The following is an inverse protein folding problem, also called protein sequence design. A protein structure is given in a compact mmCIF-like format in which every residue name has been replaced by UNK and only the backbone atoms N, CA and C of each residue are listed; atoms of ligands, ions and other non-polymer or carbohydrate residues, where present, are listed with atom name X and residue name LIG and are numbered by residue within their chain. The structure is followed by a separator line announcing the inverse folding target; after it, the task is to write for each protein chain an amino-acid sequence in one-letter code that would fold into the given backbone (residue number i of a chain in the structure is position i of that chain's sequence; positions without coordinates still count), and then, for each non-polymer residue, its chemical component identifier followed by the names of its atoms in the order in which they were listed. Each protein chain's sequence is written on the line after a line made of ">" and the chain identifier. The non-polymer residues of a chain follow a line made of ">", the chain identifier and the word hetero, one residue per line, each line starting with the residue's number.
data_IF_283420849514
#
_entry.id   IF_283420849514
#
_cell.length_a   1.000
_cell.length_b   1.000
_cell.length_c   1.000
_cell.angle_alpha   90.00
_cell.angle_beta   90.00
_cell.angle_gamma   90.00
#
_symmetry.space_group_name_H-M   'P 1'
#
loop_
_entity.id
_entity.type
_entity.pdbx_description
1 polymer ?
#
# COMPACT_ATOMS: atom_id res chain seq x y z
N UNK A 1 -17.14 -5.34 -20.66
CA UNK A 1 -16.26 -4.38 -20.35
C UNK A 1 -16.22 -4.06 -18.90
N UNK A 2 -15.76 -4.33 -17.59
CA UNK A 2 -15.51 -4.22 -16.20
C UNK A 2 -15.53 -2.52 -16.70
N UNK A 3 -17.15 -1.79 -15.35
CA UNK A 3 -17.19 -0.53 -15.48
C UNK A 3 -17.30 0.26 -14.00
N UNK A 4 -17.11 -0.95 -13.41
CA UNK A 4 -17.40 -1.05 -11.67
C UNK A 4 -16.11 -1.99 -10.98
N UNK A 5 -15.94 -2.03 -9.81
CA UNK A 5 -14.88 -3.02 -9.42
C UNK A 5 -15.57 -3.15 -7.65
N UNK A 6 -14.71 -4.27 -7.45
CA UNK A 6 -15.52 -4.48 -5.90
C UNK A 6 -14.98 -3.28 -4.53
N UNK A 7 -15.66 -2.99 -3.63
CA UNK A 7 -14.44 -2.07 -2.93
C UNK A 7 -13.37 -2.71 -2.06
N UNK A 8 -12.44 -2.17 -1.71
CA UNK A 8 -11.22 -2.79 -1.41
C UNK A 8 -11.34 -2.71 0.37
N UNK A 9 -11.25 -3.40 0.83
CA UNK A 9 -11.55 -3.94 2.28
C UNK A 9 -10.26 -4.64 2.90
N UNK A 10 -9.01 -4.44 3.49
CA UNK A 10 -8.14 -4.88 4.10
C UNK A 10 -8.94 -5.98 5.15
N UNK A 11 -8.82 -6.75 5.31
CA UNK A 11 -8.63 -7.60 6.42
C UNK A 11 -8.08 -7.70 7.51
N UNK A 12 -8.51 -6.97 9.29
CA UNK A 12 -8.05 -6.23 9.80
C UNK A 12 -6.76 -7.04 10.63
N UNK A 13 -6.76 -8.52 10.40
CA UNK A 13 -5.60 -9.14 11.42
C UNK A 13 -4.55 -9.47 9.97
N UNK A 14 -5.20 -9.57 8.86
CA UNK A 14 -3.53 -9.33 7.66
C UNK A 14 -3.00 -8.40 7.88
N UNK A 15 -4.04 -7.06 8.18
CA UNK A 15 -3.39 -5.76 8.23
C UNK A 15 -2.16 -5.63 9.64
N UNK A 16 -2.88 -6.44 10.61
CA UNK A 16 -1.83 -6.42 11.78
C UNK A 16 -0.99 -6.75 11.33
N UNK A 17 -0.94 -8.39 11.30
CA UNK A 17 0.30 -9.35 11.32
C UNK A 17 1.31 -8.97 9.92
N UNK A 18 1.22 -8.32 8.74
CA UNK A 18 1.93 -7.45 7.80
C UNK A 18 2.50 -6.51 8.22
N UNK A 19 1.77 -5.67 8.92
CA UNK A 19 2.59 -4.11 10.07
C UNK A 19 3.37 -4.64 10.40
N UNK A 20 3.47 -5.82 11.94
CA UNK A 20 3.96 -6.03 12.48
C UNK A 20 5.53 -6.29 11.82
N UNK A 21 5.38 -6.99 11.03
CA UNK A 21 6.61 -7.59 10.38
C UNK A 21 7.23 -6.53 9.43
N UNK A 22 6.36 -5.48 8.95
CA UNK A 22 7.09 -4.00 8.50
C UNK A 22 7.72 -3.57 9.65
N UNK A 23 7.39 -3.10 10.49
CA UNK A 23 7.37 -2.47 11.58
C UNK A 23 8.72 -3.10 12.37
N UNK A 24 9.23 -4.11 12.72
CA UNK A 24 10.25 -4.79 12.67
C UNK A 24 11.51 -4.71 11.72
N UNK A 25 11.13 -4.76 10.71
CA UNK A 25 11.84 -4.32 9.47
C UNK A 25 12.41 -2.70 9.22
N UNK A 26 11.31 -2.11 9.09
CA UNK A 26 11.56 -0.51 8.68
C UNK A 26 11.75 0.25 10.04
N UNK A 27 11.19 -0.44 11.27
CA UNK A 27 11.10 0.74 12.40
C UNK A 27 10.05 1.42 12.44
N UNK A 28 9.02 1.48 13.39
CA UNK A 28 7.88 1.86 13.86
C UNK A 28 7.57 3.60 13.13
N UNK A 29 8.79 4.35 12.96
CA UNK A 29 8.68 6.04 12.83
C UNK A 29 8.74 6.09 11.20
N UNK A 30 8.78 4.61 10.52
CA UNK A 30 8.66 4.92 9.24
C UNK A 30 7.15 4.10 8.82
N UNK A 31 6.10 3.82 9.44
CA UNK A 31 5.08 3.16 9.11
C UNK A 31 4.13 4.37 9.40
N UNK A 32 3.39 4.36 7.95
CA UNK A 32 2.19 5.64 8.43
C UNK A 32 0.72 5.32 8.37
N UNK A 33 -0.28 5.60 8.87
CA UNK A 33 -1.62 5.19 8.41
C UNK A 33 -2.21 5.94 7.63
N UNK A 34 -2.89 5.38 6.64
CA UNK A 34 -2.96 6.10 5.20
C UNK A 34 -4.97 6.02 5.75
N UNK A 35 -5.42 7.10 5.44
CA UNK A 35 -6.90 6.86 5.01
C UNK A 35 -7.35 6.55 4.13
N UNK A 36 -8.87 5.83 3.93
CA UNK A 36 -9.62 5.49 3.16
C UNK A 36 -9.29 6.66 1.59
N UNK A 37 -8.67 5.86 0.24
CA UNK A 37 -8.55 6.99 -0.43
C UNK A 37 -9.80 6.54 -1.54
N UNK A 38 -9.70 8.16 -2.71
CA UNK A 38 -11.17 7.69 -3.25
C UNK A 38 -10.26 6.53 -5.06
N UNK A 39 -9.13 6.09 -4.44
CA UNK A 39 -9.47 5.97 -5.97
C UNK A 39 -9.61 4.61 -5.66
N UNK A 40 -9.57 3.93 -7.12
CA UNK A 40 -10.25 2.13 -7.36
C UNK A 40 -9.20 1.02 -7.49
N UNK A 41 -9.38 -0.02 -6.75
CA UNK A 41 -8.46 -0.94 -7.65
C UNK A 41 -9.38 -2.62 -7.60
N UNK A 42 -8.92 -3.19 -8.59
CA UNK A 42 -9.63 -4.66 -8.83
C UNK A 42 -9.10 -5.82 -7.89
N UNK A 43 -7.82 -4.87 -7.10
CA UNK A 43 -7.10 -6.29 -6.46
C UNK A 43 -7.78 -7.28 -5.71
N UNK A 44 -9.09 -6.78 -5.18
CA UNK A 44 -10.27 -7.58 -3.89
C UNK A 44 -10.75 -8.89 -4.84
N UNK A 45 -10.43 -8.86 -6.16
CA UNK A 45 -11.26 -10.19 -7.26
C UNK A 45 -10.05 -11.05 -6.89
N UNK A 46 -8.88 -10.70 -6.04
CA UNK A 46 -7.92 -12.04 -5.83
C UNK A 46 -8.38 -12.68 -4.03
N UNK A 47 -9.07 -11.60 -3.51
CA UNK A 47 -9.45 -12.21 -2.05
C UNK A 47 -11.34 -12.64 -2.50
N UNK A 48 -12.21 -12.64 -3.44
CA UNK A 48 -13.28 -13.07 -3.29
C UNK A 48 -13.72 -14.38 -4.09
N UNK A 49 -13.48 -15.58 -3.47
CA UNK A 49 -13.97 -16.62 -4.22
C UNK A 49 -14.95 -16.43 -5.36
N UNK A 50 -15.82 -16.27 -5.05
CA UNK A 50 -17.41 -16.28 -5.58
C UNK A 50 -17.06 -15.02 -7.00
N UNK A 51 -16.42 -13.97 -6.73
CA UNK A 51 -16.51 -12.70 -7.67
C UNK A 51 -14.94 -13.05 -8.56
N UNK A 52 -14.10 -13.29 -7.82
CA UNK A 52 -12.71 -13.80 -8.69
C UNK A 52 -13.11 -15.43 -9.32
N UNK A 53 -13.70 -16.30 -9.24
CA UNK A 53 -13.87 -17.03 -9.68
C UNK A 53 -12.98 -18.19 -9.54
N UNK A 54 -12.91 -18.31 -8.20
CA UNK A 54 -11.77 -19.44 -7.76
C UNK A 54 -12.71 -20.58 -6.74
N UNK A 55 -12.29 -21.90 -6.63
CA UNK A 55 -12.92 -22.71 -5.79
C UNK A 55 -12.09 -22.26 -4.67
N UNK A 56 -13.50 -22.60 -3.24
CA UNK A 56 -12.29 -22.41 -2.11
C UNK A 56 -13.40 -21.55 -0.96
N UNK A 57 -12.64 -21.09 0.24
CA UNK A 57 -13.02 -19.86 1.44
C UNK A 57 -12.14 -18.74 0.47
N UNK A 58 -13.01 -17.48 1.03
CA UNK A 58 -12.28 -16.25 0.68
C UNK A 58 -10.92 -16.33 0.90
N UNK A 59 -9.74 -15.60 0.21
CA UNK A 59 -8.57 -15.37 0.77
C UNK A 59 -8.45 -14.06 1.78
N UNK A 60 -8.28 -13.98 2.75
CA UNK A 60 -7.75 -12.97 3.59
C UNK A 60 -6.54 -11.99 2.93
N UNK A 61 -6.66 -10.77 2.58
CA UNK A 61 -5.71 -9.98 2.33
C UNK A 61 -5.74 -8.72 2.56
N UNK A 62 -4.54 -8.03 2.33
CA UNK A 62 -3.97 -6.78 2.59
C UNK A 62 -3.16 -5.75 1.41
N UNK A 63 -3.75 -4.71 1.02
CA UNK A 63 -3.18 -3.71 0.29
C UNK A 63 -2.53 -2.68 0.85
N UNK A 64 -1.32 -2.24 0.41
CA UNK A 64 -0.90 -0.77 1.23
C UNK A 64 0.37 -0.05 -0.13
N UNK A 65 1.02 1.05 0.11
CA UNK A 65 1.00 1.94 -0.11
C UNK A 65 2.70 1.32 0.75
N UNK A 66 3.36 2.09 -0.78
CA UNK A 66 4.81 2.89 -0.09
C UNK A 66 5.37 4.23 -0.57
N UNK A 67 5.92 4.79 0.10
CA UNK A 67 6.69 5.85 -0.05
C UNK A 67 7.24 6.12 -1.58
N UNK A 68 6.86 7.29 -2.40
CA UNK A 68 7.45 7.22 -3.56
C UNK A 68 8.22 8.28 -3.71
N UNK A 69 8.10 10.04 -3.42
CA UNK A 69 8.32 10.85 -2.65
C UNK A 69 9.77 10.84 -2.13
N UNK A 70 10.69 11.60 -3.00
CA UNK A 70 12.30 11.43 -2.34
C UNK A 70 12.31 12.15 -1.08
N UNK A 71 13.36 11.64 -0.11
CA UNK A 71 13.20 12.62 1.12
C UNK A 71 13.28 13.80 1.31
N UNK A 72 14.33 14.37 0.38
CA UNK A 72 14.64 16.06 0.51
C UNK A 72 13.11 16.89 -0.08
N UNK A 73 12.33 16.33 -1.17
CA UNK A 73 10.68 16.66 -1.55
C UNK A 73 10.51 16.70 -0.28
N UNK A 74 10.11 15.85 0.16
CA UNK A 74 9.05 15.39 1.36
C UNK A 74 9.10 16.53 2.55
N UNK A 75 10.57 16.62 2.88
CA UNK A 75 10.50 17.59 3.93
C UNK A 75 10.67 19.01 3.70
N UNK A 76 10.70 19.44 2.74
CA UNK A 76 9.98 20.82 1.98
C UNK A 76 8.73 20.60 1.33
N UNK A 77 8.22 19.81 1.67
CA UNK A 77 6.25 19.99 1.50
C UNK A 77 5.79 20.36 2.46
N UNK A 78 4.80 21.59 2.38
CA UNK A 78 3.77 21.96 3.42
C UNK A 78 3.18 21.02 4.49
N UNK A 79 2.88 21.08 5.39
CA UNK A 79 1.82 19.75 6.05
C UNK A 79 2.57 19.35 7.70
N UNK A 80 1.80 18.73 8.32
CA UNK A 80 2.46 18.25 9.34
C UNK A 80 2.07 16.70 9.87
N UNK A 81 1.00 16.59 8.77
CA UNK A 81 0.75 14.78 8.42
C UNK A 81 0.85 14.01 7.24
N UNK A 82 1.49 13.34 7.46
CA UNK A 82 1.06 12.19 5.85
C UNK A 82 -0.26 13.09 4.69
N UNK A 83 -1.09 12.65 5.06
CA UNK A 83 -2.35 13.27 4.03
C UNK A 83 -2.46 14.85 4.26
N UNK A 84 -1.59 15.73 4.66
CA UNK A 84 -1.70 17.18 4.23
C UNK A 84 -0.82 17.24 3.04
N UNK A 85 0.52 16.68 3.48
CA UNK A 85 1.61 16.57 2.74
C UNK A 85 1.48 16.27 1.53
N UNK A 86 0.61 15.04 1.01
CA UNK A 86 0.08 14.30 -0.23
C UNK A 86 -0.62 15.60 -0.80
N UNK A 87 -1.44 16.42 -0.49
CA UNK A 87 -1.89 17.34 -1.17
C UNK A 87 -1.20 18.41 -2.07
N UNK A 88 -0.06 18.40 -1.88
CA UNK A 88 1.14 19.38 -2.24
C UNK A 88 2.14 18.35 -3.24
N UNK A 89 1.80 17.11 -3.15
CA UNK A 89 2.88 16.26 -3.83
C UNK A 89 1.62 15.89 -4.91
N UNK A 90 2.42 15.49 -6.32
CA UNK A 90 2.82 14.76 -7.52
C UNK A 90 1.86 13.61 -7.07
N UNK A 91 0.64 13.01 -7.68
CA UNK A 91 0.25 11.75 -7.25
C UNK A 91 -0.08 11.00 -8.73
N UNK A 92 -0.40 9.48 -8.69
CA UNK A 92 -0.50 8.38 -9.94
C UNK A 92 -1.82 9.11 -10.53
N UNK A 93 -1.10 8.99 -12.53
CA UNK A 93 -1.61 9.73 -13.11
C UNK A 93 -0.96 11.34 -13.68
N UNK A 94 -0.22 12.25 -12.77
CA UNK A 94 0.14 13.21 -12.89
C UNK A 94 1.46 13.00 -13.96
N UNK A 95 1.42 14.08 -15.05
CA UNK A 95 2.72 13.74 -16.13
C UNK A 95 4.28 13.63 -15.07
N UNK A 96 4.18 14.54 -13.99
CA UNK A 96 5.00 14.91 -12.96
C UNK A 96 5.40 14.35 -12.04
N UNK A 97 4.62 12.52 -12.10
CA UNK A 97 4.53 11.69 -11.03
C UNK A 97 5.89 10.84 -11.41
N UNK A 98 6.75 10.76 -10.43
CA UNK A 98 8.24 10.11 -10.53
C UNK A 98 9.16 9.11 -9.41
N UNK A 99 7.95 7.72 -9.29
CA UNK A 99 7.73 7.09 -8.32
C UNK A 99 8.92 5.92 -8.52
N UNK A 100 9.91 6.34 -9.37
CA UNK A 100 10.66 5.22 -9.59
C UNK A 100 12.26 5.55 -9.31
N UNK A 101 12.67 5.97 -8.49
CA UNK A 101 14.09 6.06 -7.69
C UNK A 101 14.40 5.12 -6.79
N UNK A 102 15.66 4.72 -6.29
CA UNK A 102 16.43 3.47 -6.16
C UNK A 102 15.70 3.00 -5.02
N UNK A 103 15.51 4.69 -3.95
CA UNK A 103 15.17 4.21 -2.34
C UNK A 103 13.51 3.22 -2.59
N UNK A 104 12.74 4.06 -3.24
CA UNK A 104 11.26 3.72 -3.39
C UNK A 104 11.40 2.22 -4.08
N UNK A 105 11.89 1.69 -4.86
CA UNK A 105 11.93 0.41 -5.50
C UNK A 105 12.54 -0.72 -4.50
N UNK A 106 13.93 -0.15 -3.93
CA UNK A 106 14.27 -1.00 -2.92
C UNK A 106 13.37 -1.26 -1.52
N UNK A 107 12.50 -0.44 -1.31
CA UNK A 107 11.27 -0.21 -0.33
C UNK A 107 10.40 -1.28 -0.44
N UNK A 108 9.93 -1.40 -1.32
CA UNK A 108 8.75 -2.30 -2.27
C UNK A 108 9.17 -3.55 -2.37
N UNK A 109 10.68 -3.60 -2.63
CA UNK A 109 10.96 -5.27 -2.52
C UNK A 109 10.73 -5.52 -1.30
N UNK A 110 11.69 -4.59 -0.19
CA UNK A 110 11.72 -5.27 0.97
C UNK A 110 10.23 -5.47 2.07
N UNK A 111 9.47 -4.72 1.44
CA UNK A 111 8.17 -4.43 2.18
C UNK A 111 7.51 -5.82 1.32
N UNK A 112 7.42 -6.23 0.33
CA UNK A 112 6.55 -7.66 0.17
C UNK A 112 7.57 -8.66 0.18
N UNK A 113 9.03 -9.07 0.51
CA UNK A 113 9.47 -9.68 0.79
C UNK A 113 9.23 -10.10 2.39
N UNK A 114 9.41 -9.03 3.40
CA UNK A 114 8.88 -8.87 4.80
C UNK A 114 7.81 -9.20 5.06
N UNK A 115 6.57 -8.96 4.05
CA UNK A 115 5.09 -8.99 4.42
C UNK A 115 5.16 -11.29 4.00
N UNK A 116 5.99 -11.71 3.04
CA UNK A 116 5.83 -13.02 2.65
C UNK A 116 5.99 -13.98 3.96
N UNK A 117 7.34 -13.49 4.20
CA UNK A 117 8.10 -14.37 5.85
C UNK A 117 7.28 -14.10 6.64
N UNK A 118 6.66 -13.31 7.07
CA UNK A 118 5.68 -12.86 8.19
C UNK A 118 4.48 -14.58 8.47
N UNK A 119 4.47 -15.04 6.48
CA UNK A 119 3.92 -16.42 6.81
C UNK A 119 4.45 -17.68 6.64
N UNK A 120 5.72 -17.59 6.47
CA UNK A 120 6.74 -18.54 5.67
C UNK A 120 7.36 -18.91 6.88
N UNK A 121 8.28 -17.99 7.67
CA UNK A 121 8.77 -18.07 8.93
C UNK A 121 8.50 -19.28 9.81
#
# INVERSE_FOLDING_TARGET
>A
MLNETLALHNDPTVVDHVRRAHGKHFGEDNLYDMPCLNGSEDFPYFGSAEDGGFGGEDIPYVYWFIGATPAERWAKTPGQSVAEKMRHLEMPHSPYYFPGNEVTLRTGIEAMVAGALAYLA
#
